data_IF_317423361720
#
_entry.id   IF_317423361720
#
_cell.length_a   1.000
_cell.length_b   1.000
_cell.length_c   1.000
_cell.angle_alpha   90.00
_cell.angle_beta   90.00
_cell.angle_gamma   90.00
#
_symmetry.space_group_name_H-M   'P 1'
#
loop_
_entity.id
_entity.type
_entity.pdbx_description
1 polymer ?
#
# COMPACT_ATOMS: atom_id res chain seq x y z
N UNK A 1 -0.07 19.48 13.09
CA UNK A 1 -0.48 18.05 13.47
C UNK A 1 -0.16 16.73 13.59
N UNK A 2 0.77 16.30 14.31
CA UNK A 2 1.16 14.72 14.00
C UNK A 2 0.90 13.70 14.99
N UNK A 3 -0.26 13.93 15.48
CA UNK A 3 -0.80 12.50 16.76
C UNK A 3 -0.94 11.65 15.82
N UNK A 4 -0.18 10.26 16.44
CA UNK A 4 -0.10 9.20 16.41
C UNK A 4 -1.58 8.39 15.96
N UNK A 5 -2.88 9.44 16.18
CA UNK A 5 -3.99 8.90 16.13
C UNK A 5 -4.18 9.40 14.70
N UNK A 6 -3.93 10.57 13.87
CA UNK A 6 -3.72 10.27 12.91
C UNK A 6 -3.54 9.65 11.43
N UNK A 7 -2.04 8.99 12.18
CA UNK A 7 -1.73 8.29 11.27
C UNK A 7 -2.11 7.00 10.67
N UNK A 8 -2.50 6.41 12.18
CA UNK A 8 -3.52 5.35 12.25
C UNK A 8 -4.92 5.38 11.71
N UNK A 9 -5.25 6.42 11.67
CA UNK A 9 -6.13 6.52 10.73
C UNK A 9 -6.18 6.77 9.35
N UNK A 10 -5.20 7.55 9.00
CA UNK A 10 -4.93 7.77 7.47
C UNK A 10 -4.50 6.14 7.04
N UNK A 11 -3.64 5.54 7.56
CA UNK A 11 -3.49 4.08 7.55
C UNK A 11 -4.63 2.73 7.02
N UNK A 12 -5.79 2.62 8.11
CA UNK A 12 -7.08 2.31 8.06
C UNK A 12 -7.59 2.81 6.87
N UNK A 13 -7.92 4.11 6.55
CA UNK A 13 -8.13 4.44 5.22
C UNK A 13 -7.54 4.57 3.95
N UNK A 14 -5.88 4.09 4.33
CA UNK A 14 -5.71 3.55 3.07
C UNK A 14 -5.88 1.94 2.55
N UNK A 15 -5.97 1.30 3.71
CA UNK A 15 -6.42 -0.08 3.56
C UNK A 15 -7.39 -0.68 3.00
N UNK A 16 -8.40 0.40 3.76
CA UNK A 16 -9.87 0.06 3.23
C UNK A 16 -10.19 0.59 1.78
N UNK A 17 -9.23 1.57 1.35
CA UNK A 17 -9.52 2.06 0.19
C UNK A 17 -9.03 1.07 -0.73
N UNK A 18 -7.74 0.91 -0.62
CA UNK A 18 -7.12 -0.34 -1.68
C UNK A 18 -8.14 -1.37 -1.38
N UNK A 19 -8.06 -2.04 -0.43
CA UNK A 19 -9.37 -2.90 -0.79
C UNK A 19 -10.78 -3.04 -1.50
N UNK A 20 -11.05 -1.97 -1.20
CA UNK A 20 -12.03 -1.57 -2.38
C UNK A 20 -11.96 -1.69 -3.63
N UNK A 21 -11.34 -0.85 -3.96
CA UNK A 21 -10.61 -0.65 -5.54
C UNK A 21 -9.77 -2.33 -5.86
N UNK A 22 -9.39 -3.04 -5.19
CA UNK A 22 -8.98 -4.11 -5.17
C UNK A 22 -10.31 -5.02 -5.41
N UNK A 23 -11.03 -5.12 -5.13
CA UNK A 23 -12.12 -5.84 -5.35
C UNK A 23 -13.04 -5.24 -6.71
N UNK A 24 -12.80 -4.05 -6.87
CA UNK A 24 -13.02 -3.40 -8.44
C UNK A 24 -12.43 -4.22 -9.63
N UNK A 25 -11.28 -5.14 -9.56
CA UNK A 25 -10.95 -5.84 -10.14
C UNK A 25 -9.44 -5.28 -11.09
N UNK A 26 -9.36 -5.67 -12.22
CA UNK A 26 -7.67 -5.13 -12.74
C UNK A 26 -7.74 -3.57 -13.18
N UNK A 27 -8.98 -3.26 -13.48
CA UNK A 27 -9.29 -1.75 -13.91
C UNK A 27 -8.97 -1.09 -12.75
N UNK A 28 -9.21 -1.20 -11.34
CA UNK A 28 -8.29 -0.56 -10.68
C UNK A 28 -6.85 -1.15 -9.58
N UNK A 29 -5.94 -2.00 -10.34
CA UNK A 29 -5.39 -2.61 -9.67
C UNK A 29 -4.04 -1.57 -9.32
N UNK A 30 -3.62 -0.77 -10.40
CA UNK A 30 -3.15 0.43 -10.32
C UNK A 30 -2.97 1.70 -9.14
N UNK A 31 -4.71 1.81 -8.71
CA UNK A 31 -5.24 2.59 -8.00
C UNK A 31 -4.99 1.63 -6.75
N UNK A 32 -5.54 0.49 -6.37
CA UNK A 32 -4.84 -0.31 -5.58
C UNK A 32 -3.79 -0.28 -4.97
N UNK A 33 -2.30 -0.40 -5.62
CA UNK A 33 -1.09 -0.41 -5.69
C UNK A 33 -0.70 1.11 -4.48
N UNK A 34 -0.86 2.00 -5.59
CA UNK A 34 -0.90 3.18 -4.71
C UNK A 34 -1.05 3.35 -3.20
N UNK A 35 -2.68 3.00 -2.85
CA UNK A 35 -2.86 3.10 -1.71
C UNK A 35 -1.94 2.15 -0.75
N UNK A 36 -1.45 0.72 -1.57
CA UNK A 36 -0.72 -0.27 -0.14
C UNK A 36 0.51 0.50 0.02
N UNK A 37 1.61 0.74 -1.29
CA UNK A 37 2.88 1.74 -0.97
C UNK A 37 2.84 3.26 -0.32
N UNK A 38 1.71 3.57 0.14
CA UNK A 38 1.58 4.54 1.14
C UNK A 38 1.20 4.32 2.29
N UNK A 39 0.19 3.12 2.38
CA UNK A 39 0.21 2.40 3.88
C UNK A 39 1.91 1.73 4.36
N UNK A 40 2.35 1.11 3.34
CA UNK A 40 3.79 0.84 3.83
C UNK A 40 4.41 1.85 4.01
N UNK A 41 4.89 2.92 3.80
CA UNK A 41 5.09 4.53 4.15
C UNK A 41 5.02 4.77 5.28
N UNK A 42 3.83 4.66 5.88
CA UNK A 42 3.73 5.05 7.47
C UNK A 42 3.53 4.13 8.45
N UNK A 43 3.44 2.99 7.73
CA UNK A 43 3.54 1.41 8.95
C UNK A 43 4.81 1.40 9.71
N UNK A 44 4.88 1.15 10.74
CA UNK A 44 5.93 0.91 11.99
C UNK A 44 6.87 0.30 11.02
N UNK A 45 6.46 -0.79 10.78
CA UNK A 45 7.34 -2.16 10.38
C UNK A 45 7.02 -2.55 9.11
N UNK A 46 7.24 -2.14 8.21
CA UNK A 46 7.14 -1.72 6.52
C UNK A 46 7.08 -3.14 6.44
N UNK A 47 8.34 -4.07 6.28
CA UNK A 47 8.71 -5.13 6.51
C UNK A 47 7.72 -6.26 6.20
N UNK A 48 7.03 -6.35 7.77
CA UNK A 48 5.90 -7.38 8.04
C UNK A 48 4.84 -7.10 7.40
N UNK A 49 4.80 -5.83 7.18
CA UNK A 49 3.01 -5.44 6.02
C UNK A 49 3.45 -5.70 4.48
N UNK A 50 4.85 -5.53 4.63
CA UNK A 50 5.17 -6.16 2.89
C UNK A 50 4.88 -7.97 3.13
N UNK A 51 5.27 -8.51 3.74
CA UNK A 51 5.09 -10.20 3.84
C UNK A 51 3.73 -10.42 4.21
N UNK A 52 2.55 -9.74 4.41
CA UNK A 52 1.69 -9.98 3.81
C UNK A 52 1.07 -9.85 2.88
N UNK A 53 1.10 -8.74 2.24
CA UNK A 53 0.83 -8.09 0.83
C UNK A 53 1.02 -9.08 -0.28
N UNK A 54 2.47 -9.57 0.19
CA UNK A 54 2.78 -10.31 -0.73
C UNK A 54 2.24 -12.06 -1.12
N UNK A 55 1.40 -12.23 0.25
CA UNK A 55 0.76 -13.67 0.12
C UNK A 55 -0.82 -13.11 0.09
N UNK A 56 -1.84 -11.91 0.11
CA UNK A 56 -2.68 -11.37 0.05
C UNK A 56 -2.91 -10.96 -1.38
N UNK A 57 -2.16 -10.26 -2.27
CA UNK A 57 -2.14 -9.80 -3.65
C UNK A 57 -2.29 -10.26 -4.59
N UNK A 58 -2.87 -10.03 -5.30
CA UNK A 58 -2.57 -10.94 -7.14
C UNK A 58 -1.04 -9.99 -7.67
N UNK A 59 -0.60 -10.87 -8.44
CA UNK A 59 0.55 -10.45 -8.16
C UNK A 59 0.96 -9.53 -9.45
N UNK A 60 0.13 -8.80 -9.99
CA UNK A 60 -0.39 -7.52 -11.13
C UNK A 60 0.57 -6.21 -9.42
N UNK A 61 -0.65 -6.37 -8.85
CA UNK A 61 -1.31 -5.82 -7.70
C UNK A 61 0.86 -5.71 -7.08
N UNK A 62 1.54 -6.56 -6.76
CA UNK A 62 2.29 -6.74 -5.72
C UNK A 62 3.37 -5.95 -6.69
N UNK A 63 3.85 -6.41 -7.66
CA UNK A 63 4.21 -6.48 -9.39
C UNK A 63 4.73 -4.55 -9.37
N UNK A 64 3.34 -3.93 -9.22
CA UNK A 64 3.62 -2.42 -9.18
C UNK A 64 3.75 -2.08 -7.69
N UNK A 65 3.17 -2.43 -6.58
CA UNK A 65 4.06 -2.01 -5.35
C UNK A 65 5.77 -1.73 -5.31
N UNK A 66 6.09 -3.25 -5.64
CA UNK A 66 7.59 -3.47 -5.78
C UNK A 66 7.89 -2.03 -6.58
N UNK A 67 7.55 -2.02 -7.54
CA UNK A 67 8.18 -1.16 -8.55
C UNK A 67 7.98 0.55 -7.75
N UNK A 68 6.62 0.86 -7.32
CA UNK A 68 6.96 2.53 -6.83
C UNK A 68 7.70 2.36 -5.34
N UNK A 69 8.24 1.29 -4.85
CA UNK A 69 9.31 0.97 -3.75
C UNK A 69 10.20 1.06 -4.11
N UNK A 70 10.90 0.86 -5.30
CA UNK A 70 11.95 0.84 -6.23
C UNK A 70 12.53 2.23 -6.92
N UNK A 71 11.42 2.86 -7.40
CA UNK A 71 11.72 4.47 -7.33
C UNK A 71 11.48 5.61 -6.42
N UNK A 72 10.79 5.08 -5.45
CA UNK A 72 11.20 5.76 -3.86
C UNK A 72 12.22 5.79 -3.20
N UNK A 73 13.10 4.41 -3.41
CA UNK A 73 14.54 4.67 -3.25
C UNK A 73 14.87 5.36 -3.79
N UNK A 74 15.28 5.20 -5.06
CA UNK A 74 16.29 6.22 -5.92
C UNK A 74 15.93 7.79 -5.94
N UNK A 75 14.94 7.91 -5.14
CA UNK A 75 14.81 9.50 -5.31
C UNK A 75 15.12 10.10 -4.12
N UNK A 76 15.26 9.62 -3.49
CA UNK A 76 15.09 9.93 -1.74
C UNK A 76 17.46 9.88 -1.71
#
# INVERSE_FOLDING_TARGET
PTAPADRERYFMELLSTGERLLGMGPSRFDAAAVCYFRALKIYPDPMKLLEVLQQTMPEPVMNKILMLLSEDVRKQ
#
